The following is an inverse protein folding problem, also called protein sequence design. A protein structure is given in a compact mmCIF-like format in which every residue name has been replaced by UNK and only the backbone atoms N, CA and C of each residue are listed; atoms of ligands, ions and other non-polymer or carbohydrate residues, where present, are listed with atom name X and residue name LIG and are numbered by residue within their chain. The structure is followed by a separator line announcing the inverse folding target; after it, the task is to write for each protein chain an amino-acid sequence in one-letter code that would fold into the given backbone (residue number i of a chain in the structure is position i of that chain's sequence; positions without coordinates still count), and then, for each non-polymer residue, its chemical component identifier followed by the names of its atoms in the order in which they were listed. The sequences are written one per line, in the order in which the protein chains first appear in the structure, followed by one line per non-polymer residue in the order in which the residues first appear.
data_IF_417399484670
#
_entry.id   IF_417399484670
#
_cell.length_a   1.000
_cell.length_b   1.000
_cell.length_c   1.000
_cell.angle_alpha   90.00
_cell.angle_beta   90.00
_cell.angle_gamma   90.00
#
_symmetry.space_group_name_H-M   'P 1'
#
loop_
_entity.id
_entity.type
_entity.pdbx_description
1 polymer ?
#
# COMPACT_ATOMS: atom_id res chain seq x y z
N UNK A 1 -17.29 4.56 -5.67
CA UNK A 1 -17.55 2.83 -6.44
C UNK A 1 -17.43 1.90 -5.45
N UNK A 2 -17.63 0.89 -5.99
CA UNK A 2 -17.78 -0.41 -5.17
C UNK A 2 -16.63 -0.73 -5.15
N UNK A 3 -15.86 -1.06 -4.35
CA UNK A 3 -14.30 -1.97 -4.34
C UNK A 3 -14.69 -3.65 -3.23
N UNK A 4 -14.46 -4.43 -4.02
CA UNK A 4 -14.18 -5.52 -3.30
C UNK A 4 -15.60 -5.71 -2.67
N UNK A 5 -16.99 -5.28 -2.83
CA UNK A 5 -18.03 -5.25 -2.08
C UNK A 5 -18.37 -3.97 -0.77
N UNK A 6 -17.14 -3.75 -0.73
CA UNK A 6 -17.15 -2.13 -0.06
C UNK A 6 -17.56 -0.77 -0.63
N UNK A 7 -18.04 -0.40 -0.09
CA UNK A 7 -18.12 1.16 -0.52
C UNK A 7 -17.32 2.11 -0.18
N UNK A 8 -16.39 2.69 -1.43
CA UNK A 8 -15.64 3.69 -0.96
C UNK A 8 -15.85 4.94 -1.77
N UNK A 9 -15.64 5.89 -0.67
CA UNK A 9 -16.11 7.07 -1.18
C UNK A 9 -14.92 7.76 -1.56
N UNK A 10 -15.13 8.30 -3.55
CA UNK A 10 -13.90 8.74 -3.51
C UNK A 10 -13.75 10.40 -2.82
N UNK A 11 -12.42 10.88 -1.93
CA UNK A 11 -12.08 11.80 -1.83
C UNK A 11 -11.63 12.97 -1.94
N UNK A 12 -12.07 14.22 -2.60
CA UNK A 12 -11.27 15.09 -3.35
C UNK A 12 -10.03 15.40 -2.96
N UNK A 13 -9.20 14.76 -2.38
CA UNK A 13 -7.53 14.95 -1.81
C UNK A 13 -6.52 13.85 -2.33
N UNK A 14 -7.06 13.30 -3.73
CA UNK A 14 -6.56 13.02 -4.72
C UNK A 14 -5.95 11.27 -4.33
N UNK A 15 -6.09 11.00 -3.69
CA UNK A 15 -6.76 9.13 -3.34
C UNK A 15 -7.76 8.20 -4.13
N UNK A 16 -7.20 8.30 -5.31
CA UNK A 16 -8.44 7.54 -5.81
C UNK A 16 -8.89 6.36 -5.84
N UNK A 17 -7.68 5.85 -4.97
CA UNK A 17 -8.40 4.40 -4.22
C UNK A 17 -7.84 3.93 -2.99
N UNK A 18 -8.14 2.91 -2.07
CA UNK A 18 -7.74 2.75 -0.98
C UNK A 18 -6.09 2.65 -0.87
N UNK A 19 -5.49 2.82 0.30
CA UNK A 19 -4.18 2.60 0.63
C UNK A 19 -3.15 3.73 -0.64
N UNK A 20 -4.15 4.49 -1.39
CA UNK A 20 -3.21 5.69 -2.40
C UNK A 20 -3.06 6.81 -1.35
N UNK A 21 -1.54 6.90 -1.17
CA UNK A 21 -1.35 8.59 -0.16
C UNK A 21 -2.37 9.43 -1.19
N UNK A 22 -2.75 10.29 -0.34
CA UNK A 22 -3.12 11.74 -0.72
C UNK A 22 -2.11 12.75 -1.21
N UNK A 23 -2.69 13.87 -1.95
CA UNK A 23 -1.85 15.13 -2.50
C UNK A 23 -1.25 15.63 -1.07
N UNK A 24 -1.75 15.81 -0.11
CA UNK A 24 -1.40 16.32 1.01
C UNK A 24 -0.08 15.42 1.80
N UNK A 25 -0.33 14.37 1.94
CA UNK A 25 0.65 12.99 2.62
C UNK A 25 1.94 13.13 1.64
N UNK A 26 1.83 13.27 0.12
CA UNK A 26 2.88 13.22 -0.98
C UNK A 26 3.31 14.52 -0.83
N UNK A 27 2.89 15.52 -0.74
CA UNK A 27 3.53 16.69 -0.52
C UNK A 27 4.39 16.94 0.90
N UNK A 28 3.65 16.65 2.04
CA UNK A 28 4.56 16.46 3.31
C UNK A 28 5.64 15.89 2.86
N UNK A 29 5.53 14.08 2.00
CA UNK A 29 6.63 13.59 2.03
C UNK A 29 8.45 14.10 1.05
N UNK A 30 7.41 15.30 0.37
CA UNK A 30 8.32 15.75 -0.72
C UNK A 30 9.14 17.08 -0.05
N UNK A 31 8.51 17.60 1.24
CA UNK A 31 8.82 18.54 2.24
C UNK A 31 9.96 17.95 3.59
N UNK A 32 9.44 16.46 3.61
CA UNK A 32 10.60 16.00 4.78
C UNK A 32 11.57 16.03 4.19
N UNK A 33 12.32 15.66 5.16
CA UNK A 33 14.24 15.30 4.73
C UNK A 33 14.54 14.79 5.95
N UNK A 34 15.23 13.68 5.97
CA UNK A 34 16.15 12.57 6.78
C UNK A 34 15.49 11.83 7.28
N UNK A 35 15.55 11.33 8.55
CA UNK A 35 14.87 10.02 8.95
C UNK A 35 13.37 10.13 9.27
N UNK A 36 12.46 11.46 9.52
CA UNK A 36 11.11 11.99 9.39
C UNK A 36 10.61 11.55 8.03
N UNK A 37 11.23 11.91 6.84
CA UNK A 37 11.30 11.47 5.53
C UNK A 37 11.03 9.84 5.31
N UNK A 38 11.84 9.30 5.52
CA UNK A 38 11.98 7.59 5.87
C UNK A 38 11.05 6.83 6.28
N UNK A 39 10.48 7.59 7.52
CA UNK A 39 9.12 7.12 8.61
C UNK A 39 8.33 6.70 7.87
N UNK A 40 7.68 8.49 7.29
CA UNK A 40 6.60 8.44 6.50
C UNK A 40 6.30 8.29 5.31
N UNK A 41 7.38 8.09 4.31
CA UNK A 41 7.94 6.74 3.69
C UNK A 41 7.23 5.53 3.67
N UNK A 42 7.70 5.09 4.89
CA UNK A 42 7.24 3.84 5.26
C UNK A 42 6.21 3.66 5.76
N UNK A 43 5.38 4.68 6.57
CA UNK A 43 3.99 4.64 6.98
C UNK A 43 3.02 4.54 5.40
N UNK A 44 3.21 5.17 4.77
CA UNK A 44 2.56 5.66 3.32
C UNK A 44 2.95 4.27 2.74
N UNK A 45 4.02 3.62 2.43
CA UNK A 45 3.66 2.49 1.27
C UNK A 45 3.67 1.35 2.62
N UNK A 46 3.68 1.06 3.76
CA UNK A 46 2.67 -0.13 4.26
C UNK A 46 1.72 -0.22 4.02
N UNK A 47 1.00 1.36 4.16
CA UNK A 47 -0.79 0.58 4.00
C UNK A 47 -0.98 1.04 2.27
N UNK A 48 -0.29 1.51 1.52
CA UNK A 48 -0.36 0.89 0.10
C UNK A 48 0.16 -0.41 0.12
N UNK A 49 0.94 -1.05 0.19
CA UNK A 49 0.87 -2.57 0.31
C UNK A 49 -0.26 -3.25 1.02
N UNK A 50 -0.78 -2.89 1.80
CA UNK A 50 -1.57 -3.60 2.55
C UNK A 50 -2.99 -3.39 1.80
N UNK A 51 -3.19 -2.59 1.11
CA UNK A 51 -4.33 -2.00 0.53
C UNK A 51 -4.12 -2.96 -1.14
N UNK A 52 -2.81 -3.06 -1.54
CA UNK A 52 -2.26 -3.76 -2.97
C UNK A 52 -2.77 -5.25 -2.82
N UNK A 53 -2.41 -5.94 -1.93
CA UNK A 53 -2.18 -6.82 -1.31
C UNK A 53 -3.50 -7.77 -0.89
N UNK A 54 -4.96 -7.04 -0.71
CA UNK A 54 -5.62 -7.49 -0.95
C UNK A 54 -6.36 -7.64 -2.21
N UNK A 55 -6.07 -6.07 -3.06
CA UNK A 55 -6.68 -5.75 -4.46
C UNK A 55 -5.60 -7.38 -5.09
N UNK A 56 -4.69 -7.72 -4.70
CA UNK A 56 -3.97 -8.39 -5.70
C UNK A 56 -4.98 -10.22 -5.21
N UNK A 57 -5.29 -10.06 -4.19
CA UNK A 57 -5.80 -11.45 -3.54
C UNK A 57 -7.08 -11.46 -4.05
N UNK A 58 -7.78 -10.44 -4.79
CA UNK A 58 -8.90 -10.09 -4.98
C UNK A 58 -8.98 -10.56 -6.63
N UNK A 59 -7.92 -9.93 -7.43
CA UNK A 59 -7.13 -10.38 -8.44
C UNK A 59 -7.34 -11.88 -8.77
N UNK A 60 -6.16 -12.83 -7.75
CA UNK A 60 -5.78 -14.08 -8.43
C UNK A 60 -7.22 -14.80 -8.02
N UNK A 61 -7.86 -14.94 -7.42
CA UNK A 61 -9.50 -15.29 -7.16
C UNK A 61 -10.58 -15.27 -8.25
N UNK A 62 -10.17 -14.01 -8.97
CA UNK A 62 -11.36 -13.80 -10.47
C UNK A 62 -10.15 -14.10 -11.49
N UNK A 63 -9.20 -14.78 -11.08
CA UNK A 63 -8.88 -14.47 -12.39
C UNK A 63 -9.03 -15.51 -13.53
N UNK A 64 -8.86 -15.71 -14.50
CA UNK A 64 -9.23 -16.88 -16.11
C UNK A 64 -8.29 -17.27 -16.57
N UNK A 65 -7.18 -16.62 -16.16
CA UNK A 65 -6.44 -17.43 -16.90
C UNK A 65 -4.86 -17.37 -15.79
N UNK A 66 -4.18 -18.17 -15.66
CA UNK A 66 -3.22 -18.50 -14.91
C UNK A 66 -1.50 -17.64 -15.45
N UNK A 67 -1.65 -16.88 -15.95
CA UNK A 67 -0.85 -15.34 -16.24
C UNK A 67 -1.33 -14.57 -15.20
N UNK A 68 -3.04 -14.05 -15.22
CA UNK A 68 -3.09 -12.98 -14.50
C UNK A 68 -3.05 -13.56 -12.69
N UNK A 69 -3.23 -14.49 -12.53
CA UNK A 69 -3.37 -15.51 -11.66
C UNK A 69 -2.04 -15.71 -10.60
N UNK A 70 -0.83 -15.80 -11.29
CA UNK A 70 0.29 -16.24 -11.10
C UNK A 70 0.88 -14.69 -10.38
N UNK A 71 1.02 -13.78 -11.95
CA UNK A 71 0.87 -12.57 -11.09
C UNK A 71 0.12 -11.90 -10.16
N UNK A 72 -0.97 -12.20 -9.77
CA UNK A 72 -1.98 -11.80 -8.76
C UNK A 72 -0.65 -12.31 -7.27
N UNK A 73 -1.17 -13.25 -7.57
CA UNK A 73 -0.27 -14.37 -6.29
C UNK A 73 1.10 -13.94 -6.21
N UNK A 74 1.81 -13.83 -6.76
CA UNK A 74 3.10 -12.93 -6.39
C UNK A 74 2.89 -11.84 -6.49
N UNK A 75 2.12 -10.71 -6.71
CA UNK A 75 2.36 -9.60 -5.86
C UNK A 75 1.61 -9.43 -4.47
N UNK A 76 0.62 -10.60 -3.91
CA UNK A 76 0.38 -10.69 -2.50
C UNK A 76 2.06 -11.02 -1.95
N UNK A 77 2.53 -11.92 -2.62
CA UNK A 77 3.59 -12.54 -1.68
C UNK A 77 4.44 -11.50 -1.46
N UNK A 78 5.03 -11.22 -2.67
CA UNK A 78 5.81 -9.43 -2.54
C UNK A 78 5.12 -8.53 -1.73
N UNK A 79 4.09 -7.68 -1.58
CA UNK A 79 3.73 -6.84 -1.01
C UNK A 79 3.61 -7.60 0.71
N UNK A 80 3.39 -8.46 1.00
CA UNK A 80 3.49 -9.15 2.24
C UNK A 80 4.37 -9.26 3.00
N UNK A 81 5.71 -9.62 2.30
CA UNK A 81 6.64 -9.30 2.37
C UNK A 81 7.70 -8.32 2.59
N UNK A 82 6.84 -7.72 1.97
CA UNK A 82 7.72 -6.06 2.18
C UNK A 82 7.43 -5.17 3.48
N UNK A 83 6.16 -5.58 3.64
CA UNK A 83 5.35 -5.06 5.07
C UNK A 83 5.95 -5.38 5.86
N UNK A 84 6.58 -6.82 6.16
CA UNK A 84 7.63 -7.26 7.13
C UNK A 84 9.01 -6.45 7.24
N UNK A 85 9.76 -6.17 6.02
CA UNK A 85 10.53 -5.15 5.92
C UNK A 85 10.25 -4.01 6.51
N UNK A 86 8.99 -3.63 6.21
CA UNK A 86 9.01 -1.88 6.47
C UNK A 86 8.50 -2.06 7.84
N UNK A 87 8.49 -2.77 8.63
CA UNK A 87 7.64 -2.87 10.02
C UNK A 87 9.45 -3.22 10.71
N UNK A 88 10.16 -3.87 10.44
CA UNK A 88 11.38 -4.08 10.76
C UNK A 88 11.95 -2.25 10.49
N UNK A 89 11.96 -1.77 9.51
CA UNK A 89 12.88 -0.43 9.10
C UNK A 89 12.47 0.07 9.77
N UNK A 90 11.36 0.60 10.46
CA UNK A 90 10.40 1.78 11.09
C UNK A 90 11.23 1.38 12.38
N UNK A 91 11.10 0.13 13.17
CA UNK A 91 11.55 -0.02 14.75
C UNK A 91 13.20 0.11 14.17
N UNK A 92 14.21 -0.11 13.34
CA UNK A 92 15.30 0.72 13.18
C UNK A 92 15.36 1.98 13.50
N UNK A 93 14.30 2.66 13.40
CA UNK A 93 14.23 4.40 13.72
C UNK A 93 13.43 4.39 14.45
N UNK A 94 13.34 3.68 15.10
CA UNK A 94 12.75 4.22 17.06
C UNK A 94 11.05 4.77 16.49
N UNK A 95 10.37 4.13 15.23
CA UNK A 95 9.47 4.68 15.16
C UNK A 95 8.84 3.62 15.51
N UNK A 96 7.20 3.43 15.42
CA UNK A 96 5.94 1.91 15.61
C UNK A 96 6.12 1.58 13.86
N UNK A 97 5.33 0.44 13.90
CA UNK A 97 5.09 0.03 12.56
C UNK A 97 3.25 -0.09 12.18
#
# INVERSE_FOLDING_TARGET
MKWMGHTFTPTDDGSLMPGMATDAELAELTATKGEKAEVLFLRLMTVHHRAGADMAQAAAGAARTDVIRNLADGMVRGQQSEIGLMADMLKDRGAKP
#
